data_IF_842493565706
#
_entry.id   IF_842493565706
#
_cell.length_a   1.000
_cell.length_b   1.000
_cell.length_c   1.000
_cell.angle_alpha   90.00
_cell.angle_beta   90.00
_cell.angle_gamma   90.00
#
_symmetry.space_group_name_H-M   'P 1'
#
loop_
_entity.id
_entity.type
_entity.pdbx_description
1 polymer ?
#
# COMPACT_ATOMS: atom_id res chain seq x y z
N UNK A 1 9.40 4.70 -25.16
CA UNK A 1 9.26 5.16 -24.74
C UNK A 1 9.49 4.26 -23.74
N UNK A 2 9.82 4.30 -23.15
CA UNK A 2 9.70 4.17 -22.18
C UNK A 2 9.52 4.40 -21.33
N UNK A 3 8.88 4.86 -20.77
CA UNK A 3 8.69 4.91 -20.10
C UNK A 3 7.45 4.84 -19.01
N UNK A 4 7.22 3.93 -19.16
CA UNK A 4 6.09 3.21 -18.64
C UNK A 4 6.81 2.64 -17.16
N UNK A 5 8.46 2.44 -17.38
CA UNK A 5 8.80 1.72 -16.42
C UNK A 5 8.98 2.52 -15.07
N UNK A 6 8.55 4.10 -15.05
CA UNK A 6 8.68 5.12 -14.44
C UNK A 6 6.88 5.17 -13.75
N UNK A 7 6.16 4.53 -14.54
CA UNK A 7 4.48 4.84 -14.36
C UNK A 7 4.32 3.77 -13.05
N UNK A 8 3.60 4.74 -11.93
CA UNK A 8 3.06 4.06 -11.21
C UNK A 8 1.70 4.26 -10.82
N UNK A 9 1.39 3.03 -9.94
CA UNK A 9 -0.22 3.16 -9.63
C UNK A 9 -0.94 4.59 -9.34
N UNK A 10 -0.40 5.65 -8.69
CA UNK A 10 -1.20 6.35 -8.54
C UNK A 10 -1.09 7.66 -9.97
N UNK A 11 0.03 7.37 -10.66
CA UNK A 11 0.29 8.21 -12.01
C UNK A 11 -1.74 7.48 -12.75
N UNK A 12 -1.72 6.58 -13.00
CA UNK A 12 -2.50 4.98 -13.91
C UNK A 12 -4.17 6.24 -13.35
N UNK A 13 -3.90 6.06 -11.86
CA UNK A 13 -5.29 6.55 -11.34
C UNK A 13 -5.94 8.01 -11.67
N UNK A 14 -4.59 8.53 -11.28
CA UNK A 14 -4.78 10.26 -11.94
C UNK A 14 -4.94 10.26 -13.32
N UNK A 15 -4.98 9.73 -13.76
CA UNK A 15 -5.46 9.93 -15.59
C UNK A 15 -6.47 9.11 -15.65
N UNK A 16 -7.02 7.96 -15.38
CA UNK A 16 -8.48 7.65 -15.20
C UNK A 16 -9.20 8.35 -14.75
N UNK A 17 -9.27 8.81 -13.54
CA UNK A 17 -9.99 10.37 -13.09
C UNK A 17 -9.71 11.26 -13.37
N UNK A 18 -8.88 11.68 -14.44
CA UNK A 18 -9.13 13.32 -15.47
C UNK A 18 -9.77 12.70 -16.53
N UNK A 19 -9.73 11.40 -16.93
CA UNK A 19 -10.32 11.21 -18.42
C UNK A 19 -11.70 11.29 -18.09
N UNK A 20 -12.14 10.24 -16.70
CA UNK A 20 -13.62 10.28 -16.75
C UNK A 20 -14.27 11.33 -16.09
N UNK A 21 -13.82 12.58 -15.79
CA UNK A 21 -14.27 13.73 -14.69
C UNK A 21 -14.26 13.56 -13.34
N UNK A 22 -13.11 12.40 -12.93
CA UNK A 22 -13.41 12.04 -11.34
C UNK A 22 -12.33 13.11 -10.54
N UNK A 23 -12.45 13.57 -9.54
CA UNK A 23 -11.68 14.87 -8.94
C UNK A 23 -11.02 14.07 -8.67
N UNK A 24 -9.83 15.02 -8.74
CA UNK A 24 -8.20 14.51 -8.10
C UNK A 24 -7.54 15.86 -6.74
N UNK A 25 -7.34 15.13 -5.81
CA UNK A 25 -6.88 16.45 -4.88
C UNK A 25 -5.44 15.97 -4.64
N UNK A 26 -4.61 16.85 -4.57
CA UNK A 26 -3.12 17.87 -4.77
C UNK A 26 -2.80 18.06 -3.25
N UNK A 27 -3.58 18.16 -2.42
CA UNK A 27 -3.30 18.74 -0.94
C UNK A 27 -3.61 17.35 -0.34
N UNK A 28 -2.76 17.12 0.79
CA UNK A 28 -3.14 16.31 1.82
C UNK A 28 -4.56 16.60 2.86
N UNK A 29 -5.21 15.67 2.64
CA UNK A 29 -6.81 15.96 3.24
C UNK A 29 -7.81 14.40 3.41
N UNK A 30 -8.45 14.55 4.42
CA UNK A 30 -9.73 13.37 4.48
C UNK A 30 -10.68 14.06 4.35
N UNK A 31 -11.16 13.97 3.21
CA UNK A 31 -12.62 14.27 2.63
C UNK A 31 -13.88 13.85 3.16
N UNK A 32 -14.85 14.16 2.98
CA UNK A 32 -16.11 13.53 3.94
C UNK A 32 -16.48 11.90 3.78
N UNK A 33 -16.91 11.56 5.28
CA UNK A 33 -17.09 10.81 4.90
C UNK A 33 -17.88 9.63 4.14
N UNK A 34 -18.52 9.60 3.11
CA UNK A 34 -18.73 9.01 2.15
C UNK A 34 -17.87 8.98 0.78
N UNK A 35 -17.04 9.91 0.73
CA UNK A 35 -15.90 9.94 0.14
C UNK A 35 -14.53 8.58 0.56
N UNK A 36 -14.60 8.48 1.88
CA UNK A 36 -13.49 8.03 2.46
C UNK A 36 -14.28 6.29 2.20
N UNK A 37 -15.49 6.25 2.38
CA UNK A 37 -15.76 4.97 2.91
C UNK A 37 -16.07 4.38 1.46
N UNK A 38 -15.89 5.19 0.15
CA UNK A 38 -15.89 4.64 -0.77
C UNK A 38 -15.11 3.88 -1.32
N UNK A 39 -13.43 4.51 -1.31
CA UNK A 39 -12.48 3.57 -1.13
C UNK A 39 -12.11 2.39 -0.14
N UNK A 40 -12.97 2.45 1.01
CA UNK A 40 -12.91 1.86 1.85
C UNK A 40 -13.97 0.68 1.62
N UNK A 41 -14.60 0.63 1.35
CA UNK A 41 -15.83 -0.26 0.64
C UNK A 41 -15.21 -1.43 -0.47
N UNK A 42 -14.15 -0.22 -1.22
CA UNK A 42 -14.11 -0.74 -2.38
C UNK A 42 -12.95 -1.76 -1.58
N UNK A 43 -11.96 -1.46 -1.22
CA UNK A 43 -10.73 -2.75 -0.76
C UNK A 43 -11.38 -3.53 -0.36
N UNK A 44 -12.62 -3.32 1.00
CA UNK A 44 -13.45 -4.36 1.56
C UNK A 44 -14.09 -5.54 0.52
N UNK A 45 -14.08 -5.02 -0.62
CA UNK A 45 -14.80 -5.79 -1.51
C UNK A 45 -13.72 -6.72 -2.16
N UNK A 46 -12.69 -6.01 -2.67
CA UNK A 46 -11.69 -6.51 -3.34
C UNK A 46 -10.64 -7.55 -2.87
N UNK A 47 -10.65 -7.74 -0.97
CA UNK A 47 -10.08 -8.01 0.11
C UNK A 47 -10.93 -9.29 -0.21
N UNK A 48 -12.56 -9.44 -0.39
CA UNK A 48 -13.50 -10.59 0.09
C UNK A 48 -13.08 -11.60 -1.48
N UNK A 49 -13.12 -10.90 -2.41
CA UNK A 49 -12.66 -11.01 -3.70
C UNK A 49 -11.09 -12.26 -3.84
N UNK A 50 -10.33 -11.39 -3.03
CA UNK A 50 -9.12 -12.80 -2.57
C UNK A 50 -9.11 -13.51 -2.15
N UNK A 51 -9.52 -13.77 -1.08
CA UNK A 51 -10.07 -14.40 -0.15
C UNK A 51 -10.61 -15.61 -0.78
N UNK A 52 -11.61 -15.29 -1.66
CA UNK A 52 -12.93 -16.65 -1.86
C UNK A 52 -11.59 -16.73 -3.27
N UNK A 53 -11.14 -16.18 -3.78
CA UNK A 53 -9.89 -17.04 -4.82
C UNK A 53 -9.22 -17.97 -4.38
N UNK A 54 -8.66 -17.86 -3.08
CA UNK A 54 -7.49 -18.45 -2.80
C UNK A 54 -8.36 -19.61 -1.97
N UNK A 55 -9.73 -19.51 -1.60
CA UNK A 55 -10.45 -20.62 -1.27
C UNK A 55 -11.06 -22.01 -2.20
N UNK A 56 -11.10 -20.98 -3.29
CA UNK A 56 -11.28 -22.00 -4.85
C UNK A 56 -9.79 -22.26 -5.66
N UNK A 57 -8.69 -21.90 -5.23
CA UNK A 57 -7.41 -22.62 -5.79
C UNK A 57 -7.52 -21.86 -7.37
N UNK A 58 -8.53 -20.65 -7.39
CA UNK A 58 -8.30 -19.81 -8.52
C UNK A 58 -7.21 -18.81 -8.72
N UNK A 59 -6.09 -19.43 -9.41
CA UNK A 59 -4.67 -18.40 -9.54
C UNK A 59 -4.76 -16.83 -10.26
N UNK A 60 -5.91 -16.78 -11.40
CA UNK A 60 -5.84 -16.46 -11.98
C UNK A 60 -7.24 -15.03 -11.33
N UNK A 61 -7.69 -15.48 -10.53
CA UNK A 61 -8.54 -14.87 -9.75
C UNK A 61 -7.74 -13.76 -8.09
N UNK A 62 -6.96 -14.57 -8.27
CA UNK A 62 -6.21 -13.97 -7.04
C UNK A 62 -5.23 -12.76 -7.62
N UNK A 63 -4.85 -13.20 -8.70
CA UNK A 63 -4.27 -12.17 -9.54
C UNK A 63 -4.69 -10.77 -10.01
N UNK A 64 -6.10 -11.40 -10.15
CA UNK A 64 -6.90 -9.97 -10.58
C UNK A 64 -7.71 -9.03 -9.15
N UNK A 65 -7.26 -9.65 -7.95
CA UNK A 65 -8.01 -8.99 -7.30
C UNK A 65 -6.50 -8.59 -6.81
N UNK A 66 -5.49 -9.00 -6.28
CA UNK A 66 -4.57 -8.44 -5.74
C UNK A 66 -4.40 -6.75 -6.73
N UNK A 67 -4.21 -7.04 -8.35
CA UNK A 67 -4.18 -5.79 -9.09
C UNK A 67 -5.32 -4.48 -8.57
N UNK A 68 -5.90 -5.60 -8.36
CA UNK A 68 -7.56 -4.55 -7.55
C UNK A 68 -7.81 -3.86 -6.72
N UNK A 69 -6.58 -4.19 -5.49
CA UNK A 69 -6.16 -4.07 -4.32
C UNK A 69 -5.60 -3.27 -4.11
N UNK A 70 -4.37 -2.86 -5.50
CA UNK A 70 -3.68 -2.25 -5.82
C UNK A 70 -3.92 -0.61 -6.29
N UNK A 71 -4.80 -0.83 -7.45
CA UNK A 71 -5.44 0.56 -7.86
C UNK A 71 -6.57 1.35 -7.27
N UNK A 72 -7.29 0.30 -6.35
CA UNK A 72 -8.14 1.57 -5.20
C UNK A 72 -7.29 1.56 -4.06
N UNK A 73 -6.58 0.87 -3.26
CA UNK A 73 -5.56 1.19 -2.24
C UNK A 73 -4.20 2.34 -2.32
N UNK A 74 -3.75 1.91 -3.15
CA UNK A 74 -2.83 2.85 -3.59
C UNK A 74 -2.76 3.99 -4.73
N UNK A 75 -3.85 3.83 -5.25
CA UNK A 75 -4.14 4.58 -6.90
C UNK A 75 -5.43 5.90 -6.16
N UNK A 76 -6.51 5.24 -6.25
CA UNK A 76 -7.49 6.27 -5.17
C UNK A 76 -7.32 6.50 -4.22
N UNK A 77 -7.13 5.66 -3.20
CA UNK A 77 -6.71 6.48 -2.04
C UNK A 77 -5.74 7.71 -1.61
N UNK A 78 -4.45 6.98 -2.92
CA UNK A 78 -4.00 8.02 -2.62
C UNK A 78 -4.18 9.58 -3.95
N UNK A 79 -5.00 9.07 -4.46
CA UNK A 79 -5.26 10.77 -4.87
C UNK A 79 -6.62 11.50 -4.26
N UNK A 80 -7.57 10.38 -3.41
CA UNK A 80 -8.25 10.69 -2.99
C UNK A 80 -8.08 12.01 -1.67
N UNK A 81 -6.54 12.11 -0.99
CA UNK A 81 -6.23 12.15 -0.10
C UNK A 81 -5.25 13.53 -0.15
N UNK A 82 -4.61 13.71 -1.45
CA UNK A 82 -3.62 14.37 -1.59
C UNK A 82 -2.85 13.50 -1.46
N UNK A 83 -2.05 13.02 -1.64
CA UNK A 83 -1.00 12.36 -0.95
C UNK A 83 -0.12 11.64 -2.46
N UNK A 84 -0.19 12.32 -3.87
CA UNK A 84 0.48 11.88 -4.94
C UNK A 84 2.11 12.29 -4.27
N UNK A 85 2.53 13.22 -3.46
CA UNK A 85 3.90 13.52 -3.68
C UNK A 85 4.51 13.05 -2.65
N UNK A 86 3.71 11.80 -1.67
CA UNK A 86 4.20 11.82 -0.39
C UNK A 86 4.34 10.13 -0.35
N UNK A 87 3.41 9.33 -1.17
CA UNK A 87 3.20 7.98 -0.93
C UNK A 87 4.33 7.35 -1.02
N UNK A 88 5.72 7.76 -2.84
CA UNK A 88 6.67 6.80 -2.80
C UNK A 88 7.18 6.75 -1.74
N UNK A 89 7.80 8.68 -1.44
CA UNK A 89 8.89 8.64 -0.06
C UNK A 89 8.45 8.03 1.12
N UNK A 90 7.11 7.84 1.35
CA UNK A 90 6.52 6.90 2.44
C UNK A 90 6.67 5.59 2.31
N UNK A 91 6.76 5.13 1.36
CA UNK A 91 6.57 3.54 1.21
C UNK A 91 7.98 3.02 1.34
N UNK A 92 8.97 4.03 0.76
CA UNK A 92 10.42 3.72 0.78
C UNK A 92 10.77 3.65 2.39
N UNK A 93 10.19 4.69 3.69
CA UNK A 93 10.41 4.42 4.50
C UNK A 93 9.86 3.18 5.38
N UNK A 94 8.39 2.68 4.86
CA UNK A 94 7.88 1.38 4.61
C UNK A 94 9.25 0.04 4.34
N UNK A 95 9.66 0.25 3.47
CA UNK A 95 10.58 -0.32 2.98
C UNK A 95 11.73 -0.32 4.00
N UNK A 96 12.22 0.80 4.25
CA UNK A 96 13.56 0.59 5.05
C UNK A 96 13.32 -0.02 6.84
N UNK A 97 12.19 0.43 6.89
CA UNK A 97 11.51 -0.03 8.14
C UNK A 97 11.67 -1.38 8.80
N UNK A 98 10.83 -2.04 7.34
CA UNK A 98 10.69 -3.36 7.57
C UNK A 98 12.19 -4.26 7.35
N UNK A 99 12.99 -3.58 6.83
CA UNK A 99 14.86 -4.21 5.87
C UNK A 99 15.26 -3.80 7.71
N UNK A 100 14.98 -2.95 8.46
CA UNK A 100 15.47 -3.55 9.56
C UNK A 100 15.52 -4.02 10.42
N UNK A 101 14.37 -4.95 10.23
CA UNK A 101 13.70 -6.29 11.31
C UNK A 101 14.57 -7.04 10.94
N UNK A 102 15.74 -6.89 9.82
CA UNK A 102 16.47 -8.42 9.28
C UNK A 102 17.59 -7.90 10.77
N UNK A 103 17.48 -8.83 11.33
CA UNK A 103 18.84 -9.36 12.16
C UNK A 103 20.24 -10.25 12.11
N UNK A 104 21.28 -10.03 12.04
CA UNK A 104 22.35 -11.60 11.54
C UNK A 104 22.43 -12.05 13.34
N UNK A 105 22.34 -11.65 14.23
CA UNK A 105 22.34 -12.55 15.45
C UNK A 105 21.71 -12.02 16.41
N UNK A 106 21.27 -13.11 17.29
CA UNK A 106 20.17 -13.17 18.47
C UNK A 106 20.26 -11.73 19.37
N UNK A 107 21.61 -11.78 19.34
CA UNK A 107 21.85 -10.28 20.32
C UNK A 107 21.52 -9.10 19.66
N UNK A 108 21.70 -8.95 18.28
CA UNK A 108 21.24 -8.17 17.90
C UNK A 108 19.54 -8.08 17.44
N UNK A 109 19.38 -8.91 17.27
CA UNK A 109 17.76 -9.14 17.88
C UNK A 109 17.09 -8.70 18.92
N UNK A 110 17.49 -8.94 20.02
CA UNK A 110 17.30 -8.39 21.19
C UNK A 110 17.47 -6.47 21.58
N UNK A 111 18.63 -6.75 21.10
CA UNK A 111 19.10 -5.06 21.29
C UNK A 111 17.91 -4.24 20.23
N UNK A 112 17.50 -4.67 19.10
CA UNK A 112 16.72 -4.11 17.95
C UNK A 112 15.38 -3.96 18.61
N UNK A 113 15.09 -5.16 19.16
CA UNK A 113 13.54 -5.71 19.19
C UNK A 113 13.15 -4.47 20.50
N UNK A 114 14.53 -4.24 21.86
CA UNK A 114 14.28 -3.20 23.00
C UNK A 114 14.19 -1.94 22.20
N UNK A 115 14.73 -1.58 21.15
CA UNK A 115 14.74 -0.34 20.47
C UNK A 115 13.26 0.54 19.87
N UNK A 116 12.74 -0.86 19.25
CA UNK A 116 11.29 -0.97 18.55
C UNK A 116 10.46 -0.48 19.75
N UNK A 117 11.13 -1.45 20.62
CA UNK A 117 9.55 -1.49 21.51
C UNK A 117 9.52 0.09 22.08
N UNK A 118 10.39 0.86 22.24
CA UNK A 118 10.31 2.16 22.58
C UNK A 118 10.25 3.08 21.84
N UNK A 119 10.51 2.53 20.54
CA UNK A 119 9.39 3.78 19.26
C UNK A 119 8.39 3.11 19.24
N UNK A 120 7.77 2.30 19.44
CA UNK A 120 6.56 1.06 19.59
C UNK A 120 6.52 0.80 17.66
N UNK A 121 7.55 0.21 17.59
CA UNK A 121 7.65 -0.69 16.13
C UNK A 121 7.89 -1.90 16.51
N UNK A 122 7.62 -3.12 15.34
CA UNK A 122 7.99 -4.50 15.59
C UNK A 122 9.54 -5.07 15.62
N UNK A 123 9.56 -6.05 16.42
CA UNK A 123 11.21 -6.49 16.95
C UNK A 123 11.40 -6.94 15.35
N UNK A 124 12.73 -7.05 15.17
CA UNK A 124 12.98 -7.77 13.93
C UNK A 124 12.97 -8.97 13.72
N UNK A 125 13.27 -9.83 12.67
CA UNK A 125 13.16 -11.08 12.86
C UNK A 125 14.66 -11.64 12.13
N UNK A 126 15.21 -12.21 13.30
CA UNK A 126 16.69 -12.44 13.13
C UNK A 126 16.91 -13.49 12.16
N UNK A 127 16.07 -15.08 13.09
CA UNK A 127 15.85 -16.12 12.76
C UNK A 127 15.78 -16.52 10.70
N UNK A 128 15.18 -15.35 10.35
CA UNK A 128 14.85 -15.36 9.06
C UNK A 128 15.94 -15.05 8.28
N UNK A 129 17.14 -14.55 8.64
CA UNK A 129 18.32 -14.10 7.89
C UNK A 129 18.90 -15.40 7.66
#
# INVERSE_FOLDING_TARGET
MSKKTNVTFVDEVEEFNTTFGKPNNYEPTIPEEKEWKFVYDFILEELEEYKKACEEGNIVEVLDALCDIAYVSIGNGTMLHGLKDKILPAYEEVQASNMSKSCSTQEEAVRTAEKRAREQKEPCHWEKV
#
